data_IF_510723243048
#
_entry.id   IF_510723243048
#
_cell.length_a   1.000
_cell.length_b   1.000
_cell.length_c   1.000
_cell.angle_alpha   90.00
_cell.angle_beta   90.00
_cell.angle_gamma   90.00
#
_symmetry.space_group_name_H-M   'P 1'
#
loop_
_entity.id
_entity.type
_entity.pdbx_description
1 polymer ?
#
# COMPACT_ATOMS: atom_id res chain seq x y z
N UNK A 1 -2.49 -11.64 63.24
CA UNK A 1 -3.62 -10.13 62.24
C UNK A 1 -4.84 -10.93 61.13
N UNK A 2 -6.14 -10.67 61.32
CA UNK A 2 -6.85 -10.91 60.44
C UNK A 2 -6.99 -10.51 58.82
N UNK A 3 -6.92 -11.18 58.03
CA UNK A 3 -7.04 -10.89 56.51
C UNK A 3 -8.24 -10.34 56.22
N UNK A 4 -8.25 -9.53 56.11
CA UNK A 4 -9.96 -9.43 54.90
C UNK A 4 -10.15 -10.14 54.09
N UNK A 5 -11.23 -10.22 53.94
CA UNK A 5 -12.36 -11.75 52.97
C UNK A 5 -12.37 -10.67 51.87
N UNK A 6 -12.16 -10.81 50.64
CA UNK A 6 -12.91 -10.22 49.36
C UNK A 6 -13.54 -9.69 49.24
N UNK A 7 -14.13 -8.78 48.41
CA UNK A 7 -16.08 -8.88 48.09
C UNK A 7 -15.99 -8.96 46.97
N UNK A 8 -17.61 -9.43 46.75
CA UNK A 8 -17.72 -9.43 45.42
C UNK A 8 -17.69 -8.15 44.64
N UNK A 9 -17.70 -7.58 43.36
CA UNK A 9 -17.22 -6.56 42.65
C UNK A 9 -18.61 -6.20 42.29
N UNK A 10 -19.60 -6.42 42.54
CA UNK A 10 -21.03 -6.37 42.10
C UNK A 10 -22.07 -6.14 43.11
N UNK A 11 -22.21 -6.93 44.54
CA UNK A 11 -23.42 -6.67 45.30
C UNK A 11 -22.13 -5.99 46.57
N UNK A 12 -20.98 -5.97 46.50
CA UNK A 12 -20.02 -5.32 47.58
C UNK A 12 -20.26 -6.33 48.72
N UNK A 13 -20.42 -7.30 48.85
CA UNK A 13 -20.46 -8.30 50.03
C UNK A 13 -19.10 -9.16 50.27
N UNK A 14 -19.23 -9.37 51.16
CA UNK A 14 -17.65 -10.97 51.64
C UNK A 14 -18.03 -12.13 50.78
N UNK A 15 -16.86 -12.49 50.09
CA UNK A 15 -17.07 -13.79 49.02
C UNK A 15 -15.63 -14.41 50.10
N UNK A 16 -16.91 -16.13 50.88
CA UNK A 16 -16.04 -17.12 51.25
C UNK A 16 -15.22 -18.10 50.35
N UNK A 17 -13.82 -17.27 50.64
CA UNK A 17 -12.73 -17.95 49.89
C UNK A 17 -12.52 -19.80 50.48
N UNK A 18 -13.02 -19.98 51.09
CA UNK A 18 -13.59 -21.24 51.90
C UNK A 18 -14.41 -22.42 50.97
N UNK A 19 -15.61 -21.63 50.06
CA UNK A 19 -16.60 -22.42 49.59
C UNK A 19 -16.11 -21.92 47.79
N UNK A 20 -15.40 -23.00 47.11
CA UNK A 20 -14.53 -22.81 45.54
C UNK A 20 -16.06 -22.78 44.83
N UNK A 21 -17.43 -22.94 45.62
CA UNK A 21 -18.52 -23.11 44.81
C UNK A 21 -19.40 -21.60 44.73
N UNK A 22 -19.15 -21.09 45.68
CA UNK A 22 -19.62 -19.61 45.51
C UNK A 22 -19.33 -18.66 44.97
N UNK A 23 -17.96 -18.83 44.12
CA UNK A 23 -17.55 -17.47 43.53
C UNK A 23 -16.59 -17.56 42.78
N UNK A 24 -16.67 -16.75 41.63
CA UNK A 24 -15.86 -16.59 40.07
C UNK A 24 -14.65 -15.93 40.57
N UNK A 25 -13.53 -16.47 40.11
CA UNK A 25 -12.13 -15.14 40.21
C UNK A 25 -11.63 -14.56 38.88
N UNK A 26 -11.71 -13.76 38.15
CA UNK A 26 -11.74 -13.25 36.87
C UNK A 26 -10.84 -12.11 37.10
N UNK A 27 -9.94 -11.49 36.02
CA UNK A 27 -8.95 -10.95 36.06
C UNK A 27 -9.30 -9.30 36.67
N UNK A 28 -10.27 -9.17 36.62
CA UNK A 28 -11.02 -7.91 36.98
C UNK A 28 -11.12 -8.11 38.65
N UNK A 29 -11.75 -9.09 39.37
CA UNK A 29 -11.98 -9.35 40.68
C UNK A 29 -12.51 -10.48 40.84
N UNK A 30 -13.03 -10.64 42.06
CA UNK A 30 -14.06 -11.82 42.65
C UNK A 30 -15.39 -11.66 42.43
N UNK A 31 -16.40 -12.75 42.20
CA UNK A 31 -17.79 -12.29 42.05
C UNK A 31 -18.52 -13.55 42.77
N UNK A 32 -19.68 -13.16 43.09
CA UNK A 32 -20.14 -14.67 43.26
C UNK A 32 -20.87 -15.31 42.21
N UNK A 33 -21.43 -16.11 42.21
CA UNK A 33 -21.65 -17.15 40.61
C UNK A 33 -23.01 -16.47 40.25
N UNK A 34 -24.03 -16.40 41.04
CA UNK A 34 -24.81 -15.82 40.97
C UNK A 34 -25.26 -14.12 40.25
N UNK A 35 -24.36 -13.65 41.05
CA UNK A 35 -24.14 -12.09 40.50
C UNK A 35 -23.47 -11.84 39.10
N UNK A 36 -22.34 -12.61 38.64
CA UNK A 36 -22.14 -13.09 37.51
C UNK A 36 -22.79 -13.24 36.30
N UNK A 37 -24.17 -14.53 36.73
CA UNK A 37 -25.08 -14.80 36.02
C UNK A 37 -26.40 -13.33 36.01
N UNK A 38 -26.27 -12.95 36.35
CA UNK A 38 -27.26 -11.28 35.99
C UNK A 38 -26.67 -10.49 35.37
N UNK A 39 -25.24 -10.56 34.63
CA UNK A 39 -24.57 -9.60 33.62
C UNK A 39 -25.60 -10.02 32.24
N UNK A 40 -26.55 -10.28 31.99
CA UNK A 40 -27.41 -10.06 30.87
C UNK A 40 -27.39 -9.33 30.06
N UNK A 41 -27.31 -8.20 30.71
CA UNK A 41 -27.52 -6.41 29.92
C UNK A 41 -26.20 -6.49 28.61
N UNK A 42 -26.76 -6.67 27.81
CA UNK A 42 -25.86 -6.45 26.36
C UNK A 42 -26.29 -5.03 26.48
N UNK A 43 -25.45 -4.06 26.23
CA UNK A 43 -25.31 -2.65 26.23
C UNK A 43 -26.34 -2.88 24.60
N UNK A 44 -27.24 -2.32 24.97
CA UNK A 44 -27.89 -1.51 23.28
C UNK A 44 -27.18 -0.79 22.75
N UNK A 45 -26.26 -1.51 21.72
CA UNK A 45 -25.49 -0.22 20.60
C UNK A 45 -27.15 0.64 20.00
N UNK A 46 -26.42 1.74 19.56
CA UNK A 46 -27.50 2.57 19.30
C UNK A 46 -26.56 3.22 17.90
N UNK A 47 -27.67 3.77 16.90
CA UNK A 47 -27.06 4.29 15.69
C UNK A 47 -26.97 5.73 15.71
N UNK A 48 -25.48 6.13 15.35
CA UNK A 48 -25.15 7.52 15.73
C UNK A 48 -25.68 8.32 15.39
N UNK A 49 -26.13 8.27 13.94
CA UNK A 49 -27.38 8.97 12.94
C UNK A 49 -28.58 9.42 12.91
N UNK A 50 -29.69 7.89 13.06
CA UNK A 50 -31.40 7.60 14.17
C UNK A 50 -31.18 7.77 15.39
N UNK A 51 -29.88 7.63 16.18
CA UNK A 51 -30.32 7.16 17.73
C UNK A 51 -31.55 5.63 17.89
N UNK A 52 -31.60 5.50 17.01
CA UNK A 52 -32.12 3.96 17.03
C UNK A 52 -31.55 2.97 17.26
N UNK A 53 -32.36 1.47 17.79
CA UNK A 53 -31.21 0.81 18.68
C UNK A 53 -30.95 -0.54 17.39
N UNK A 54 -30.33 -1.05 17.46
CA UNK A 54 -29.83 -2.01 16.19
C UNK A 54 -30.62 -3.09 16.59
N UNK A 55 -31.75 -3.37 15.06
CA UNK A 55 -32.28 -5.11 15.83
C UNK A 55 -31.46 -6.20 15.42
N UNK A 56 -30.40 -6.02 14.74
CA UNK A 56 -29.63 -6.71 14.53
C UNK A 56 -28.10 -6.63 14.18
N UNK A 57 -27.43 -7.36 14.75
CA UNK A 57 -25.57 -7.16 14.60
C UNK A 57 -25.50 -6.96 13.07
N UNK A 58 -25.87 -7.72 11.95
CA UNK A 58 -26.01 -7.75 10.43
C UNK A 58 -26.22 -5.88 10.16
N UNK A 59 -26.74 -5.30 10.98
CA UNK A 59 -26.98 -3.76 10.31
C UNK A 59 -26.34 -2.82 10.90
N UNK A 60 -25.00 -2.87 11.89
CA UNK A 60 -24.07 -2.19 12.25
C UNK A 60 -22.92 -2.29 11.57
N UNK A 61 -23.05 -0.55 11.19
CA UNK A 61 -21.75 -0.63 9.92
C UNK A 61 -20.91 0.37 10.95
N UNK A 62 -19.45 -0.25 11.64
CA UNK A 62 -18.49 0.96 11.98
C UNK A 62 -17.99 1.59 11.07
N UNK A 63 -17.68 2.45 11.06
CA UNK A 63 -16.63 4.01 10.84
C UNK A 63 -16.42 4.56 11.63
N UNK A 64 -14.73 4.20 12.17
CA UNK A 64 -13.47 4.58 13.10
C UNK A 64 -14.57 4.48 14.71
N UNK A 65 -14.94 5.37 15.68
CA UNK A 65 -15.60 4.99 16.55
C UNK A 65 -17.01 5.26 16.63
N UNK A 66 -17.69 5.45 15.16
CA UNK A 66 -19.35 5.28 15.01
C UNK A 66 -19.84 3.74 15.02
N UNK A 67 -20.81 3.71 15.55
CA UNK A 67 -21.89 2.72 14.42
C UNK A 67 -23.26 3.08 14.30
N UNK A 68 -23.32 2.81 13.10
CA UNK A 68 -24.44 3.30 12.00
C UNK A 68 -25.45 2.38 11.20
N UNK A 69 -26.40 2.61 10.63
CA UNK A 69 -27.22 1.27 10.47
C UNK A 69 -26.84 1.88 8.49
N UNK A 70 -26.69 0.46 8.32
CA UNK A 70 -26.95 0.65 6.37
C UNK A 70 -27.52 1.89 5.87
N UNK A 71 -28.55 1.58 6.21
CA UNK A 71 -29.65 2.45 5.58
C UNK A 71 -29.45 3.71 6.08
N UNK A 72 -29.54 4.06 7.23
CA UNK A 72 -28.99 5.73 7.64
C UNK A 72 -27.42 6.07 6.95
N UNK A 73 -26.73 5.46 6.42
CA UNK A 73 -25.42 5.69 5.85
C UNK A 73 -25.75 5.58 4.17
N UNK A 74 -26.86 5.12 3.69
CA UNK A 74 -27.13 5.39 1.94
C UNK A 74 -28.06 6.66 1.75
N UNK A 75 -29.13 6.37 2.76
CA UNK A 75 -29.64 8.25 3.32
C UNK A 75 -29.42 9.59 3.05
N UNK A 76 -28.01 9.67 3.84
CA UNK A 76 -27.00 10.44 4.34
C UNK A 76 -26.09 10.80 2.62
N UNK A 77 -26.08 9.95 1.99
CA UNK A 77 -25.74 10.09 0.56
C UNK A 77 -26.66 10.26 -0.45
N UNK A 78 -27.61 10.40 -0.41
CA UNK A 78 -29.19 10.12 -1.40
C UNK A 78 -29.73 11.40 -1.05
N UNK A 79 -29.76 12.27 0.31
CA UNK A 79 -30.23 13.25 0.84
C UNK A 79 -29.82 14.65 0.50
N UNK A 80 -29.77 15.51 0.02
CA UNK A 80 -29.28 17.11 -0.94
C UNK A 80 -29.54 17.49 0.82
N UNK A 81 -30.56 17.63 1.62
CA UNK A 81 -30.82 18.07 3.39
C UNK A 81 -29.57 17.99 4.04
N UNK A 82 -28.93 18.44 4.12
CA UNK A 82 -27.48 18.43 5.40
C UNK A 82 -28.24 18.48 6.58
N UNK A 83 -28.19 17.20 6.96
CA UNK A 83 -28.71 17.24 8.54
C UNK A 83 -26.97 17.40 8.90
N UNK A 84 -26.74 19.02 9.73
CA UNK A 84 -26.01 19.64 10.29
C UNK A 84 -25.19 18.34 11.43
N UNK A 85 -24.70 17.21 11.17
CA UNK A 85 -23.80 16.47 12.01
C UNK A 85 -22.85 16.84 12.43
N UNK A 86 -22.37 17.69 13.11
CA UNK A 86 -20.94 18.39 13.73
C UNK A 86 -19.75 17.02 14.17
N UNK A 87 -18.87 16.80 12.67
CA UNK A 87 -18.24 15.93 13.32
C UNK A 87 -16.75 17.00 13.24
N UNK A 88 -15.93 16.48 14.36
CA UNK A 88 -14.66 17.27 14.33
C UNK A 88 -13.59 16.84 12.90
N UNK A 89 -14.13 18.21 12.49
CA UNK A 89 -12.90 17.36 11.02
C UNK A 89 -10.98 17.61 12.15
N UNK A 90 -10.63 16.54 11.36
CA UNK A 90 -9.40 16.14 11.46
C UNK A 90 -8.23 16.73 10.16
N UNK A 91 -6.57 16.81 11.16
CA UNK A 91 -5.81 17.07 9.88
C UNK A 91 -5.24 16.36 9.70
N UNK A 92 -4.93 15.94 8.61
CA UNK A 92 -4.00 14.94 7.85
C UNK A 92 -2.67 14.80 7.89
N UNK A 93 -2.07 14.33 8.51
CA UNK A 93 -0.40 14.14 9.10
C UNK A 93 0.49 14.37 7.69
N UNK A 94 -0.07 13.84 6.48
CA UNK A 94 1.30 14.00 5.52
C UNK A 94 0.86 15.57 4.88
N UNK A 95 -0.31 15.80 4.63
CA UNK A 95 -0.17 17.42 4.11
C UNK A 95 -0.79 18.64 4.82
N UNK A 96 -1.33 18.35 5.81
CA UNK A 96 -1.56 19.08 7.09
C UNK A 96 -2.62 19.83 6.68
N UNK A 97 -3.45 19.29 5.75
CA UNK A 97 -4.75 19.94 5.21
C UNK A 97 -5.55 19.32 6.14
N UNK A 98 -7.15 19.93 6.39
CA UNK A 98 -8.28 19.10 7.01
C UNK A 98 -8.63 18.12 6.33
N UNK A 99 -8.83 17.14 6.88
CA UNK A 99 -10.01 16.40 6.31
C UNK A 99 -11.27 15.93 7.35
N UNK A 100 -12.44 15.64 6.65
CA UNK A 100 -13.58 15.40 7.25
C UNK A 100 -13.71 13.80 6.98
N UNK A 101 -13.69 13.44 8.18
CA UNK A 101 -14.05 11.96 8.20
C UNK A 101 -15.02 11.74 7.66
N UNK A 102 -16.21 12.69 7.12
CA UNK A 102 -17.64 11.96 6.57
C UNK A 102 -17.11 11.98 5.15
N UNK A 103 -16.58 12.26 4.36
CA UNK A 103 -16.24 12.70 3.05
C UNK A 103 -15.73 10.86 2.34
N UNK A 104 -15.94 10.82 1.28
CA UNK A 104 -16.24 9.05 0.80
C UNK A 104 -14.15 9.28 0.60
N UNK A 105 -13.64 10.14 0.28
CA UNK A 105 -12.10 10.41 0.24
C UNK A 105 -11.11 10.42 1.61
N UNK A 106 -12.18 10.07 3.06
CA UNK A 106 -11.39 10.24 3.97
C UNK A 106 -11.08 8.48 4.75
N UNK A 107 -10.15 8.16 4.97
CA UNK A 107 -9.23 6.93 5.54
C UNK A 107 -9.15 7.31 7.04
N UNK A 108 -9.85 6.53 7.70
CA UNK A 108 -9.16 6.80 8.76
C UNK A 108 -8.54 5.37 9.23
N UNK A 109 -7.28 5.34 10.16
CA UNK A 109 -6.49 4.53 10.88
C UNK A 109 -6.54 4.88 12.52
N UNK A 110 -5.99 3.56 12.92
CA UNK A 110 -6.64 3.82 14.49
C UNK A 110 -5.75 5.41 15.26
N UNK A 111 -4.53 5.85 14.46
CA UNK A 111 -3.87 7.03 15.16
C UNK A 111 -4.05 7.85 14.44
N UNK A 112 -4.85 8.22 13.23
CA UNK A 112 -5.13 9.25 12.23
C UNK A 112 -5.87 9.45 11.25
N UNK A 113 -6.71 10.49 10.65
CA UNK A 113 -7.16 10.34 9.36
C UNK A 113 -6.56 10.93 8.28
N UNK A 114 -6.49 10.49 7.22
CA UNK A 114 -5.80 10.58 6.37
C UNK A 114 -6.89 10.71 4.93
N UNK A 115 -6.52 12.26 3.90
CA UNK A 115 -6.98 11.64 2.47
C UNK A 115 -6.63 10.26 1.98
N UNK A 116 -7.67 9.36 1.16
CA UNK A 116 -7.16 8.27 0.54
C UNK A 116 -6.10 8.55 -0.51
N UNK A 117 -5.32 9.46 -1.34
CA UNK A 117 -4.67 9.67 -1.84
C UNK A 117 -3.39 9.82 -1.21
N UNK A 118 -3.72 11.22 -0.25
CA UNK A 118 -2.36 11.12 1.07
C UNK A 118 -1.86 9.54 1.46
N UNK A 119 -2.64 8.70 2.18
CA UNK A 119 -2.38 7.60 2.67
C UNK A 119 -1.54 6.66 1.47
N UNK A 120 -2.70 6.46 0.47
CA UNK A 120 -1.89 5.68 -1.04
C UNK A 120 -0.38 5.60 -1.22
N UNK A 121 -0.15 6.93 -1.26
CA UNK A 121 0.95 8.19 -1.12
C UNK A 121 1.89 7.45 -0.36
N UNK A 122 2.06 7.80 0.62
CA UNK A 122 2.39 6.78 2.31
C UNK A 122 3.16 5.20 1.81
N UNK A 123 1.70 4.52 1.16
CA UNK A 123 2.20 2.90 0.96
C UNK A 123 2.98 3.10 -0.16
N UNK A 124 2.47 3.58 -1.11
CA UNK A 124 3.41 3.56 -2.10
C UNK A 124 4.77 3.95 -2.00
N UNK A 125 5.22 5.27 -1.63
CA UNK A 125 6.72 5.46 -1.20
C UNK A 125 7.60 4.43 -0.32
N UNK A 126 6.42 3.94 1.01
CA UNK A 126 6.81 2.56 1.47
C UNK A 126 7.53 1.68 0.73
N UNK A 127 6.65 0.72 0.22
CA UNK A 127 6.56 -0.24 -0.95
C UNK A 127 8.27 -0.04 -2.17
N UNK A 128 8.49 1.30 -2.36
CA UNK A 128 9.45 1.65 -3.20
C UNK A 128 10.73 1.53 -2.36
N UNK A 129 10.35 2.06 -0.68
CA UNK A 129 11.77 1.64 -0.59
C UNK A 129 12.17 0.81 -0.16
N UNK A 130 11.12 -0.32 0.17
CA UNK A 130 11.71 -1.74 0.62
C UNK A 130 12.60 -2.30 -0.55
N UNK A 131 11.37 -2.12 -1.48
CA UNK A 131 12.09 -2.79 -3.02
C UNK A 131 13.77 -2.30 -3.33
N UNK A 132 13.56 -0.68 -3.01
CA UNK A 132 15.11 -0.34 -3.53
C UNK A 132 16.02 -1.21 -2.24
N UNK A 133 16.01 -1.10 -1.05
CA UNK A 133 16.93 -1.45 -0.06
C UNK A 133 17.36 -3.14 -0.32
N UNK A 134 15.55 -3.90 -0.46
CA UNK A 134 16.24 -5.57 -1.15
C UNK A 134 16.84 -5.93 -2.69
N UNK A 135 16.59 -4.80 -3.20
CA UNK A 135 17.35 -4.81 -4.18
C UNK A 135 19.18 -4.59 -4.20
N UNK A 136 19.74 -3.51 -2.77
CA UNK A 136 20.80 -3.49 -2.75
C UNK A 136 21.07 -4.60 -1.79
N UNK A 137 20.30 -5.21 -1.09
CA UNK A 137 21.29 -6.49 -0.43
C UNK A 137 21.30 -7.60 -1.40
N UNK A 138 20.48 -7.36 -2.45
CA UNK A 138 20.47 -8.78 -3.32
C UNK A 138 21.74 -8.19 -4.00
N UNK A 139 22.15 -7.36 -4.63
CA UNK A 139 23.49 -6.91 -5.75
C UNK A 139 24.65 -6.53 -4.55
N UNK A 140 24.54 -6.28 -3.76
CA UNK A 140 25.80 -6.46 -2.88
C UNK A 140 26.10 -7.29 -2.17
N UNK A 141 25.03 -8.64 -1.81
CA UNK A 141 25.06 -9.95 -1.19
C UNK A 141 25.48 -9.85 0.28
N UNK A 142 24.13 -8.69 0.70
CA UNK A 142 24.56 -8.66 2.43
C UNK A 142 23.25 -9.11 2.90
N UNK A 143 22.94 -9.38 3.63
CA UNK A 143 21.36 -9.63 4.47
C UNK A 143 20.87 -8.39 4.62
N UNK A 144 21.37 -7.05 4.48
CA UNK A 144 20.97 -5.67 4.72
C UNK A 144 21.69 -4.17 4.27
N UNK A 145 21.35 -3.17 3.59
CA UNK A 145 22.51 -2.40 3.60
C UNK A 145 23.06 -1.85 4.55
N UNK A 146 24.24 -1.36 4.15
CA UNK A 146 24.94 -0.96 5.66
C UNK A 146 24.09 0.36 5.73
N UNK A 147 24.48 1.11 7.37
CA UNK A 147 24.13 2.02 7.44
C UNK A 147 24.85 3.42 6.77
N UNK A 148 26.18 3.37 5.84
CA UNK A 148 26.30 4.32 5.26
C UNK A 148 25.63 4.33 3.60
N UNK A 149 25.02 3.05 3.36
CA UNK A 149 24.05 3.01 2.45
C UNK A 149 22.69 3.85 2.42
N UNK A 150 22.35 3.47 4.22
CA UNK A 150 21.11 4.39 4.33
C UNK A 150 21.31 5.65 4.77
N UNK A 151 22.22 5.98 4.64
CA UNK A 151 22.52 7.86 5.03
C UNK A 151 22.55 7.91 3.26
N UNK A 152 23.13 8.03 2.67
CA UNK A 152 23.36 8.14 1.53
C UNK A 152 21.53 7.69 0.60
N UNK A 153 21.13 6.94 0.92
CA UNK A 153 19.05 7.32 0.33
C UNK A 153 18.86 7.95 0.86
N UNK A 154 18.85 8.28 2.18
CA UNK A 154 18.24 9.72 3.01
C UNK A 154 18.81 10.50 2.37
N UNK A 155 19.80 11.00 2.13
CA UNK A 155 20.93 12.24 1.63
C UNK A 155 20.17 12.27 0.06
N UNK A 156 19.92 11.49 -0.27
CA UNK A 156 19.47 11.54 -1.91
C UNK A 156 18.17 12.03 -2.02
N UNK A 157 17.23 11.05 -1.21
CA UNK A 157 16.08 11.38 -0.51
C UNK A 157 15.54 13.33 -0.64
N UNK A 158 16.38 13.53 0.64
CA UNK A 158 15.64 14.79 1.11
C UNK A 158 16.96 15.78 0.73
N UNK A 159 18.13 15.56 0.03
CA UNK A 159 18.59 16.78 -0.72
C UNK A 159 18.67 16.64 -1.91
N UNK A 160 18.72 15.54 -2.56
CA UNK A 160 18.31 15.84 -3.92
C UNK A 160 16.87 15.48 -4.58
N UNK A 161 15.78 15.33 -3.82
CA UNK A 161 14.65 15.13 -4.17
C UNK A 161 14.62 13.93 -4.72
N UNK A 162 15.69 12.87 -4.57
CA UNK A 162 15.57 11.49 -5.59
C UNK A 162 14.07 10.54 -5.16
N UNK A 163 12.91 10.08 -5.63
CA UNK A 163 12.28 9.32 -5.21
C UNK A 163 12.99 8.04 -4.79
N UNK A 164 12.75 7.25 -4.25
CA UNK A 164 13.31 5.62 -4.17
C UNK A 164 13.41 4.79 -5.51
N UNK A 165 12.04 5.23 -6.24
CA UNK A 165 11.92 4.09 -7.53
C UNK A 165 12.90 4.91 -8.34
N UNK A 166 13.61 6.05 -8.22
CA UNK A 166 14.20 6.66 -9.26
C UNK A 166 15.23 5.74 -8.86
N UNK A 167 15.53 5.81 -7.55
CA UNK A 167 16.98 5.10 -7.15
C UNK A 167 17.15 3.95 -7.61
N UNK A 168 16.30 3.45 -7.35
CA UNK A 168 16.05 2.13 -8.02
C UNK A 168 16.00 1.47 -9.25
N UNK A 169 15.92 2.18 -10.06
CA UNK A 169 15.39 2.03 -11.20
C UNK A 169 17.55 2.79 -11.99
N UNK A 170 17.78 3.59 -11.41
CA UNK A 170 19.28 4.09 -11.38
C UNK A 170 20.00 2.82 -11.53
N UNK A 171 19.91 1.99 -10.35
CA UNK A 171 20.79 1.01 -9.52
C UNK A 171 20.46 -0.14 -10.73
N UNK A 172 19.44 -0.43 -11.18
CA UNK A 172 19.07 -1.15 -11.86
C UNK A 172 20.17 -1.20 -13.21
N UNK A 173 19.81 -0.08 -13.62
CA UNK A 173 20.32 0.54 -14.94
C UNK A 173 22.18 0.07 -14.76
N UNK A 174 22.54 0.77 -13.67
CA UNK A 174 24.09 0.26 -13.56
C UNK A 174 24.36 -1.00 -13.53
N UNK A 175 23.62 -1.99 -12.78
CA UNK A 175 24.26 -3.02 -12.33
C UNK A 175 23.41 -4.03 -13.46
N UNK A 176 22.37 -3.86 -14.05
CA UNK A 176 21.63 -4.96 -14.80
C UNK A 176 22.14 -4.92 -16.56
N UNK A 177 22.27 -3.00 -16.90
CA UNK A 177 22.61 -2.45 -18.40
C UNK A 177 24.08 -2.60 -17.92
N UNK A 178 24.46 -1.70 -17.95
CA UNK A 178 25.88 -1.07 -17.76
C UNK A 178 26.86 -2.16 -17.21
N UNK A 179 26.36 -2.86 -16.16
CA UNK A 179 27.47 -4.11 -15.43
C UNK A 179 28.79 -3.57 -14.97
N UNK A 180 28.23 -2.65 -14.07
CA UNK A 180 29.04 -2.05 -12.83
C UNK A 180 29.45 -2.71 -12.11
N UNK A 181 30.68 -3.32 -11.82
CA UNK A 181 31.30 -4.16 -10.73
C UNK A 181 30.53 -3.33 -9.54
N UNK A 182 29.94 -4.38 -8.60
CA UNK A 182 29.71 -4.17 -7.05
C UNK A 182 31.18 -4.07 -5.98
N UNK A 183 31.57 -3.26 -5.46
CA UNK A 183 32.76 -3.06 -4.44
C UNK A 183 32.26 -3.18 -3.22
N UNK A 184 32.76 -4.74 -2.66
CA UNK A 184 32.49 -4.25 -0.84
C UNK A 184 33.03 -3.18 -0.17
N UNK A 185 32.60 -2.90 0.39
CA UNK A 185 32.88 -1.05 1.44
C UNK A 185 32.21 0.29 0.84
N UNK A 186 32.38 -0.25 -0.33
CA UNK A 186 31.80 0.76 -1.14
C UNK A 186 30.10 1.28 -1.10
N UNK A 187 29.97 2.38 -0.73
CA UNK A 187 28.44 2.88 -1.10
C UNK A 187 27.54 3.22 -2.61
N UNK A 188 26.70 3.76 -2.33
CA UNK A 188 25.75 4.46 -3.45
C UNK A 188 26.34 5.80 -4.30
N UNK A 189 27.62 5.91 -3.82
CA UNK A 189 28.15 7.17 -4.44
C UNK A 189 27.94 7.41 -5.70
N UNK A 190 27.52 6.25 -6.55
CA UNK A 190 27.80 6.33 -7.89
C UNK A 190 26.57 6.59 -8.46
N UNK A 191 25.53 6.93 -7.74
CA UNK A 191 23.88 6.70 -8.18
C UNK A 191 23.84 8.59 -8.91
N UNK A 192 24.15 9.21 -8.16
CA UNK A 192 24.52 10.76 -8.99
C UNK A 192 24.75 10.51 -10.32
N UNK A 193 25.99 10.01 -10.36
CA UNK A 193 26.70 10.13 -11.99
C UNK A 193 25.31 9.22 -13.01
N UNK A 194 25.13 8.48 -12.65
CA UNK A 194 24.27 7.27 -13.38
C UNK A 194 22.47 7.83 -13.88
N UNK A 195 22.38 8.68 -12.58
CA UNK A 195 21.12 9.30 -12.65
C UNK A 195 20.20 10.00 -13.94
N UNK A 196 21.05 10.73 -14.68
CA UNK A 196 20.79 11.06 -16.20
C UNK A 196 20.95 10.36 -16.74
N UNK A 197 21.95 9.26 -16.85
CA UNK A 197 21.71 8.23 -18.54
C UNK A 197 20.67 7.54 -17.74
N UNK A 198 20.25 6.59 -16.59
CA UNK A 198 19.46 5.99 -16.43
C UNK A 198 18.29 6.76 -17.14
N UNK A 199 17.55 7.47 -16.45
CA UNK A 199 16.23 8.25 -16.69
C UNK A 199 16.64 8.86 -18.36
N UNK A 200 17.15 8.84 -19.34
CA UNK A 200 17.53 9.06 -20.80
C UNK A 200 16.92 7.70 -21.19
N UNK A 201 17.80 6.27 -20.55
CA UNK A 201 17.78 5.30 -21.13
C UNK A 201 16.15 4.65 -21.26
N UNK A 202 15.53 4.38 -19.85
CA UNK A 202 13.95 4.48 -19.58
C UNK A 202 13.14 5.26 -20.17
N UNK A 203 13.33 6.53 -19.99
CA UNK A 203 12.54 7.76 -21.25
C UNK A 203 12.67 6.89 -22.86
N UNK A 204 13.55 6.82 -23.55
CA UNK A 204 13.78 5.60 -24.58
C UNK A 204 12.99 4.22 -24.63
N UNK A 205 13.26 3.94 -23.88
CA UNK A 205 12.66 2.59 -23.75
C UNK A 205 10.88 2.56 -23.66
N UNK A 206 10.39 3.70 -22.96
CA UNK A 206 9.30 3.89 -23.15
C UNK A 206 8.74 4.51 -24.48
N UNK A 207 9.15 5.33 -25.21
CA UNK A 207 9.05 6.20 -26.41
C UNK A 207 8.87 4.53 -27.39
N UNK A 208 9.78 4.01 -27.13
CA UNK A 208 9.83 3.18 -28.27
C UNK A 208 8.61 2.10 -28.23
N UNK A 209 8.29 1.88 -26.73
CA UNK A 209 7.25 0.75 -26.57
C UNK A 209 6.09 1.40 -26.86
N UNK A 210 5.81 2.93 -27.03
CA UNK A 210 4.82 3.57 -27.07
C UNK A 210 4.37 3.41 -28.50
N UNK A 211 5.34 3.63 -29.21
CA UNK A 211 5.34 3.72 -30.62
C UNK A 211 5.29 2.42 -31.10
N UNK A 212 5.29 1.44 -30.82
CA UNK A 212 5.26 0.11 -31.11
C UNK A 212 3.28 -0.41 -31.00
N UNK A 213 3.31 0.17 -29.62
CA UNK A 213 1.72 -0.47 -29.69
C UNK A 213 0.58 0.75 -30.25
N UNK A 214 1.36 1.27 -31.23
CA UNK A 214 0.64 2.67 -31.67
C UNK A 214 0.88 2.05 -33.08
N UNK A 215 1.46 1.14 -33.53
CA UNK A 215 1.53 0.54 -34.92
C UNK A 215 0.21 -0.02 -35.23
N UNK A 216 -0.71 0.94 -36.30
CA UNK A 216 -1.43 0.68 -37.32
C UNK A 216 -1.31 -0.40 -38.01
N UNK A 217 -1.33 -2.14 -37.76
CA UNK A 217 -1.00 -3.04 -38.87
C UNK A 217 -1.69 -2.76 -40.02
N UNK A 218 -1.74 -2.18 -41.02
CA UNK A 218 -2.34 -1.97 -41.87
C UNK A 218 -2.27 -3.32 -43.10
N UNK A 219 -2.68 -4.58 -42.53
CA UNK A 219 -2.54 -5.72 -43.79
C UNK A 219 -2.87 -5.78 -44.88
N UNK A 220 -2.72 -4.62 -45.87
CA UNK A 220 -2.72 -4.76 -47.02
C UNK A 220 -1.90 -5.68 -47.72
N UNK A 221 -2.40 -6.65 -47.99
CA UNK A 221 -1.91 -7.99 -48.55
C UNK A 221 -1.24 -7.14 -50.29
N UNK A 222 -0.02 -6.72 -50.00
CA UNK A 222 0.27 -6.15 -51.58
C UNK A 222 0.45 -7.59 -52.27
N UNK A 223 -0.59 -8.05 -53.39
CA UNK A 223 -0.24 -9.23 -53.97
C UNK A 223 0.96 -8.78 -55.15
N UNK A 224 2.36 -9.21 -54.70
CA UNK A 224 3.70 -9.30 -55.90
C UNK A 224 3.04 -9.51 -56.83
N UNK A 225 3.31 -9.26 -58.19
CA UNK A 225 2.71 -10.47 -59.31
C UNK A 225 4.39 -10.66 -59.50
N UNK A 226 4.22 -12.52 -59.33
CA UNK A 226 5.75 -12.98 -59.28
C UNK A 226 6.26 -12.78 -60.80
N UNK A 227 7.26 -11.74 -61.51
CA UNK A 227 7.81 -11.81 -62.74
C UNK A 227 8.46 -13.17 -63.14
N UNK A 228 8.33 -13.55 -63.80
CA UNK A 228 9.20 -15.20 -64.36
C UNK A 228 10.34 -14.48 -65.33
N UNK A 229 11.57 -15.16 -64.02
CA UNK A 229 12.79 -14.97 -64.40
C UNK A 229 12.97 -15.21 -65.94
N UNK A 230 13.71 -13.96 -66.55
CA UNK A 230 13.59 -13.53 -68.14
C UNK A 230 14.67 -14.52 -68.19
N UNK A 231 14.44 -15.78 -68.81
CA UNK A 231 15.77 -16.94 -69.58
C UNK A 231 16.83 -15.94 -70.25
N UNK A 232 17.70 -16.13 -69.50
CA UNK A 232 19.06 -15.05 -70.15
C UNK A 232 19.45 -16.00 -71.47
N UNK A 233 19.43 -15.37 -72.74
CA UNK A 233 19.63 -16.31 -73.74
C UNK A 233 21.29 -16.95 -73.64
N UNK A 234 21.36 -18.27 -73.22
CA UNK A 234 22.84 -18.99 -73.92
C UNK A 234 23.89 -18.44 -74.48
N UNK A 235 24.65 -17.50 -73.90
CA UNK A 235 26.04 -17.49 -74.62
C UNK A 235 26.64 -18.79 -74.77
N UNK A 236 26.76 -18.52 -76.00
CA UNK A 236 27.80 -19.94 -76.26
C UNK A 236 29.26 -20.17 -75.82
N UNK A 237 29.77 -20.49 -74.85
CA UNK A 237 30.84 -20.71 -74.25
C UNK A 237 32.08 -20.92 -75.41
N UNK A 238 32.70 -20.14 -75.34
CA UNK A 238 34.03 -19.66 -76.33
C UNK A 238 34.37 -20.21 -77.20
N UNK A 239 34.66 -19.90 -78.36
CA UNK A 239 35.18 -20.68 -79.85
C UNK A 239 36.84 -20.15 -79.60
N UNK A 240 37.30 -21.67 -79.53
CA UNK A 240 38.75 -21.87 -79.50
C UNK A 240 39.49 -22.18 -80.81
N UNK A 241 39.07 -21.85 -81.55
CA UNK A 241 39.53 -21.62 -82.73
C UNK A 241 40.47 -20.67 -83.08
N UNK A 242 41.39 -19.79 -82.20
CA UNK A 242 42.15 -19.03 -82.22
C UNK A 242 43.16 -18.99 -81.57
N UNK A 243 44.26 -20.38 -81.22
CA UNK A 243 45.29 -20.42 -80.44
C UNK A 243 45.76 -21.06 -81.40
#
# INVERSE_FOLDING_TARGET
MARALPKCKICKEEINKNDVSSFIKKSSGYFHVDCESEKGDKEKKTCSFCNGEFESEKDIVKRGSLTVHQSCLEQYHQSSEKVEVKVRVRTCPKCKEKVNPLDVDALDTDTATYHKACYESIQRQKKNREELLDYIALKYNVEFPTGFMLKQITDYHNKRGYSYKAMLVTLKYMFDVEKVPTKEGVGLGLIPFYFEKAKSYHQKLRKAGNSANNVTINNKTVKIKAVAPVKANRVSRYDLSSM
#
